data_IF_704795673518
#
_entry.id   IF_704795673518
#
_cell.length_a   1.000
_cell.length_b   1.000
_cell.length_c   1.000
_cell.angle_alpha   90.00
_cell.angle_beta   90.00
_cell.angle_gamma   90.00
#
_symmetry.space_group_name_H-M   'P 1'
#
loop_
_entity.id
_entity.type
_entity.pdbx_description
1 polymer ?
#
# COMPACT_ATOMS: atom_id res chain seq x y z
N UNK A 1 -1.01 -7.17 22.73
CA UNK A 1 -0.07 -6.64 22.55
C UNK A 1 0.04 -6.34 20.89
N UNK A 2 0.41 -5.07 21.06
CA UNK A 2 0.39 -4.18 19.72
C UNK A 2 2.01 -4.59 19.08
N UNK A 3 1.65 -5.49 18.08
CA UNK A 3 3.17 -5.72 17.32
C UNK A 3 3.48 -4.09 16.81
N UNK A 4 4.51 -3.50 17.21
CA UNK A 4 5.03 -2.11 16.99
C UNK A 4 5.24 -2.49 15.24
N UNK A 5 4.74 -1.34 14.41
CA UNK A 5 5.12 -1.40 13.44
C UNK A 5 6.60 -0.15 13.12
N UNK A 6 7.37 -0.73 12.34
CA UNK A 6 9.03 0.11 12.27
C UNK A 6 8.74 1.56 11.05
N UNK A 7 8.06 0.45 10.15
CA UNK A 7 7.73 1.15 8.54
C UNK A 7 6.71 1.29 8.19
N UNK A 8 5.80 2.20 7.31
CA UNK A 8 4.74 1.79 6.57
C UNK A 8 5.62 2.32 5.05
N UNK A 9 5.37 1.53 4.32
CA UNK A 9 5.41 1.60 2.34
C UNK A 9 4.09 1.54 2.13
N UNK A 10 3.64 3.15 1.70
CA UNK A 10 3.09 3.60 1.31
C UNK A 10 2.74 3.94 -0.95
N UNK A 11 1.52 3.54 -1.30
CA UNK A 11 1.95 3.38 -2.65
C UNK A 11 0.66 3.97 -2.90
N UNK A 12 0.95 4.94 -3.48
CA UNK A 12 -0.63 5.21 -4.37
C UNK A 12 -1.21 4.86 -5.69
N UNK A 13 -2.43 4.65 -5.68
CA UNK A 13 -2.77 3.80 -6.66
C UNK A 13 -4.19 3.97 -7.48
N UNK A 14 -3.97 3.83 -8.88
CA UNK A 14 -5.01 4.55 -9.57
C UNK A 14 -4.71 3.72 -11.08
N UNK A 15 -5.21 2.60 -11.66
CA UNK A 15 -5.25 1.87 -12.25
C UNK A 15 -4.04 1.44 -13.11
N UNK A 16 -3.26 0.64 -12.02
CA UNK A 16 -1.93 -0.10 -12.00
C UNK A 16 -1.91 -1.48 -11.64
N UNK A 17 -3.13 -2.08 -12.60
CA UNK A 17 -3.50 -3.52 -12.13
C UNK A 17 -1.93 -4.17 -13.16
N UNK A 18 -1.50 -3.54 -13.83
CA UNK A 18 -0.32 -4.49 -14.61
C UNK A 18 0.95 -4.28 -13.67
N UNK A 19 1.47 -3.18 -12.84
CA UNK A 19 2.88 -2.65 -11.97
C UNK A 19 2.50 -2.98 -10.47
N UNK A 20 1.52 -2.98 -10.06
CA UNK A 20 1.17 -2.65 -8.83
C UNK A 20 1.35 -4.35 -7.69
N UNK A 21 1.18 -5.49 -8.60
CA UNK A 21 1.68 -6.64 -7.83
C UNK A 21 3.44 -6.81 -7.84
N UNK A 22 4.06 -6.21 -8.41
CA UNK A 22 5.96 -6.03 -9.09
C UNK A 22 5.99 -4.92 -7.49
N UNK A 23 5.91 -3.93 -7.48
CA UNK A 23 6.12 -2.93 -6.59
C UNK A 23 5.39 -4.00 -4.89
N UNK A 24 4.55 -4.20 -5.10
CA UNK A 24 4.18 -4.99 -3.56
C UNK A 24 5.01 -6.10 -3.00
N UNK A 25 5.45 -6.88 -4.20
CA UNK A 25 6.80 -7.77 -3.87
C UNK A 25 7.71 -7.39 -3.51
N UNK A 26 8.65 -6.22 -4.35
CA UNK A 26 9.81 -5.66 -4.09
C UNK A 26 9.79 -4.76 -2.63
N UNK A 27 8.37 -4.30 -1.96
CA UNK A 27 8.18 -3.87 -0.79
C UNK A 27 8.73 -5.37 0.20
N UNK A 28 7.92 -6.27 -0.29
CA UNK A 28 7.90 -7.98 1.20
C UNK A 28 9.60 -8.11 0.91
N UNK A 29 9.95 -8.25 -0.90
CA UNK A 29 11.61 -8.84 -0.24
C UNK A 29 12.17 -7.93 0.61
N UNK A 30 12.21 -6.37 0.82
CA UNK A 30 12.90 -5.68 1.08
C UNK A 30 12.55 -5.96 3.08
N UNK A 31 11.02 -5.64 3.56
CA UNK A 31 10.80 -6.20 5.05
C UNK A 31 11.36 -7.45 5.42
N UNK A 32 11.63 -8.10 3.98
CA UNK A 32 11.86 -10.25 4.79
C UNK A 32 13.48 -10.23 4.65
N UNK A 33 13.96 -9.08 3.96
CA UNK A 33 15.39 -9.15 4.21
C UNK A 33 16.67 -8.46 5.02
N UNK A 34 15.42 -7.46 5.05
CA UNK A 34 15.68 -6.58 6.29
C UNK A 34 15.38 -6.50 7.90
N UNK A 35 14.80 -7.71 7.77
CA UNK A 35 13.80 -8.76 9.44
C UNK A 35 12.47 -7.25 9.81
N UNK A 36 12.48 -6.53 9.41
CA UNK A 36 11.55 -5.17 9.06
C UNK A 36 10.02 -5.84 9.87
N UNK A 37 9.72 -5.33 11.12
CA UNK A 37 7.98 -5.15 11.03
C UNK A 37 7.53 -4.20 10.32
N UNK A 38 6.80 -4.01 9.43
CA UNK A 38 6.34 -3.31 8.65
C UNK A 38 5.08 -3.51 7.90
N UNK A 39 4.05 -2.50 7.26
CA UNK A 39 2.66 -2.79 6.62
C UNK A 39 3.28 -2.28 4.96
N UNK A 40 2.23 -2.70 3.99
CA UNK A 40 2.43 -2.54 3.00
C UNK A 40 0.73 -2.03 2.71
N UNK A 41 0.51 -0.33 2.25
CA UNK A 41 -0.42 0.39 2.27
C UNK A 41 -0.73 0.54 0.51
N UNK A 42 -2.23 0.57 0.25
CA UNK A 42 -2.34 0.67 -1.28
C UNK A 42 -2.96 2.06 -1.14
N UNK A 43 -2.98 2.67 -1.53
CA UNK A 43 -3.73 3.95 -1.00
C UNK A 43 -4.65 4.05 -2.73
N UNK A 44 -5.78 3.66 -2.90
CA UNK A 44 -6.60 3.56 -4.05
C UNK A 44 -7.34 4.99 -3.76
N UNK A 45 -7.20 5.77 -5.16
CA UNK A 45 -8.48 6.96 -5.33
C UNK A 45 -9.35 6.49 -6.64
N UNK A 46 -9.79 4.84 -6.50
CA UNK A 46 -10.62 5.00 -7.45
C UNK A 46 -10.22 4.10 -9.00
N UNK A 47 -9.73 2.84 -8.71
CA UNK A 47 -9.36 2.08 -9.60
C UNK A 47 -10.65 1.33 -10.20
N UNK A 48 -10.67 0.78 -11.37
CA UNK A 48 -11.94 0.37 -12.09
C UNK A 48 -11.29 -0.96 -13.06
N UNK A 49 -10.05 -1.54 -12.79
CA UNK A 49 -9.39 -2.10 -13.58
C UNK A 49 -8.71 -3.93 -12.82
N UNK A 50 -9.41 -3.85 -11.33
CA UNK A 50 -9.00 -5.30 -10.54
C UNK A 50 -7.79 -4.71 -10.16
N UNK A 51 -7.13 -3.39 -9.44
CA UNK A 51 -5.80 -2.98 -8.90
C UNK A 51 -6.19 -3.36 -7.48
N UNK A 52 -7.37 -2.93 -7.07
CA UNK A 52 -7.80 -3.16 -5.74
C UNK A 52 -7.39 -4.66 -5.18
N UNK A 53 -8.17 -5.65 -5.87
CA UNK A 53 -8.20 -7.13 -5.76
C UNK A 53 -6.61 -7.74 -5.80
N UNK A 54 -6.12 -7.17 -6.73
CA UNK A 54 -4.12 -7.67 -6.84
C UNK A 54 -3.42 -6.93 -5.82
N UNK A 55 -4.00 -5.99 -4.78
CA UNK A 55 -3.27 -5.48 -4.09
C UNK A 55 -3.45 -6.31 -2.75
N UNK A 56 -4.78 -6.32 -2.77
CA UNK A 56 -5.61 -7.56 -1.48
C UNK A 56 -4.62 -8.64 -1.60
N UNK A 57 -4.76 -9.56 -2.41
CA UNK A 57 -4.23 -10.87 -2.80
C UNK A 57 -2.95 -10.96 -3.10
N UNK A 58 -2.02 -10.01 -2.69
CA UNK A 58 -0.61 -9.84 -2.59
C UNK A 58 -0.60 -9.21 -1.49
N UNK A 59 -1.53 -9.49 -0.25
CA UNK A 59 -1.12 -9.33 1.14
C UNK A 59 -1.25 -7.74 1.36
N UNK A 60 -1.53 -6.63 0.54
CA UNK A 60 -1.35 -5.56 0.97
C UNK A 60 -2.81 -4.93 1.39
N UNK A 61 -2.63 -3.94 2.22
CA UNK A 61 -3.55 -3.19 2.88
C UNK A 61 -4.19 -2.35 2.10
N UNK A 62 -5.36 -2.29 1.75
CA UNK A 62 -5.99 -1.06 1.24
C UNK A 62 -6.71 -0.42 1.55
N UNK A 63 -6.49 1.20 1.41
CA UNK A 63 -7.08 2.41 1.55
C UNK A 63 -7.88 2.84 0.86
N UNK A 64 -9.16 2.84 0.88
CA UNK A 64 -9.71 3.95 -0.16
C UNK A 64 -9.92 5.15 -0.23
N UNK A 65 -9.13 6.18 -1.17
CA UNK A 65 -9.35 7.48 -0.93
C UNK A 65 -9.60 8.19 -1.60
N UNK A 66 -11.28 8.69 -1.39
CA UNK A 66 -12.24 9.67 -2.14
C UNK A 66 -11.87 10.43 -3.00
N UNK A 67 -10.66 11.27 -2.74
CA UNK A 67 -10.27 12.59 -3.71
C UNK A 67 -9.51 11.78 -4.57
N UNK A 68 -9.56 12.09 -6.10
CA UNK A 68 -8.81 11.66 -6.79
C UNK A 68 -7.49 12.65 -7.13
N UNK A 69 -6.17 12.50 -7.44
CA UNK A 69 -5.41 12.66 -7.62
C UNK A 69 -3.85 12.03 -6.66
N UNK A 70 -2.93 12.30 -7.41
CA UNK A 70 -2.07 11.74 -6.53
C UNK A 70 -1.47 11.98 -5.59
N UNK A 71 -1.57 13.58 -4.77
CA UNK A 71 -1.18 14.31 -3.61
C UNK A 71 -2.18 13.58 -2.67
N UNK A 72 -3.54 13.27 -2.76
CA UNK A 72 -4.77 12.84 -2.26
C UNK A 72 -4.44 11.61 -1.75
N UNK A 73 -4.18 10.76 -2.84
CA UNK A 73 -3.68 9.32 -2.31
C UNK A 73 -2.89 9.10 -1.45
N UNK A 74 -1.45 9.94 -1.40
CA UNK A 74 -0.18 9.78 -0.47
C UNK A 74 -0.88 10.35 0.30
N UNK A 75 -1.20 11.37 0.70
CA UNK A 75 -1.97 12.02 1.96
C UNK A 75 -3.05 11.02 2.92
N UNK A 76 -4.07 10.16 2.20
CA UNK A 76 -5.23 9.11 2.41
C UNK A 76 -3.85 8.03 3.07
N UNK A 77 -3.22 7.52 2.35
CA UNK A 77 -1.82 6.26 2.57
C UNK A 77 -0.93 6.92 3.60
N UNK A 78 -0.63 7.97 3.95
CA UNK A 78 0.08 8.37 4.73
C UNK A 78 -0.85 8.67 6.52
N UNK A 79 -2.09 9.14 6.51
CA UNK A 79 -3.46 9.16 7.43
C UNK A 79 -3.62 7.82 7.90
N UNK A 80 -3.77 7.17 7.28
CA UNK A 80 -4.13 5.68 7.30
C UNK A 80 -2.66 4.70 8.00
N UNK A 81 -1.53 4.99 7.87
CA UNK A 81 -0.48 4.62 8.30
C UNK A 81 0.21 4.44 9.65
N UNK A 82 0.57 3.13 10.20
CA UNK A 82 0.70 2.52 11.51
C UNK A 82 2.44 2.49 11.93
N UNK A 83 2.86 2.52 10.81
CA UNK A 83 4.58 2.61 11.25
C UNK A 83 5.19 4.12 12.00
N UNK A 84 6.04 4.30 12.74
CA UNK A 84 6.96 5.44 12.87
C UNK A 84 7.09 6.72 12.00
#
# INVERSE_FOLDING_TARGET
MSEHLEVSFVMPCLNEAETLDGCIRAAQECIDSNELRAEIIVADNGSTDGSQDIARNAGARVVNVPMRGYGAALLGGIDAALGE
#
